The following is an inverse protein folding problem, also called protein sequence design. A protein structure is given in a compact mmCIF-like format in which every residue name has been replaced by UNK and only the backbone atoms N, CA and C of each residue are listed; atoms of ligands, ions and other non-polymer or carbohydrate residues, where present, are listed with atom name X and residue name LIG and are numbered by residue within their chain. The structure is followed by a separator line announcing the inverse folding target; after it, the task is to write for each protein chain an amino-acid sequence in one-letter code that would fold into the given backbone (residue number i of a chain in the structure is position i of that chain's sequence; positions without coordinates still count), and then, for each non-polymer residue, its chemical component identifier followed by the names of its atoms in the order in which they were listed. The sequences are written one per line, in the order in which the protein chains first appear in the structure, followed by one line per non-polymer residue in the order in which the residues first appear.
data_IF_280842444703
#
_entry.id   IF_280842444703
#
_cell.length_a   1.000
_cell.length_b   1.000
_cell.length_c   1.000
_cell.angle_alpha   90.00
_cell.angle_beta   90.00
_cell.angle_gamma   90.00
#
_symmetry.space_group_name_H-M   'P 1'
#
loop_
_entity.id
_entity.type
_entity.pdbx_description
1 polymer ?
#
# COMPACT_ATOMS: atom_id res chain seq x y z
N UNK A 1 -4.16 -11.45 -15.25
CA UNK A 1 -3.95 -10.70 -14.06
C UNK A 1 -3.00 -9.43 -14.42
N UNK A 2 -3.04 -8.00 -14.76
CA UNK A 2 -2.48 -7.02 -14.02
C UNK A 2 -1.83 -7.37 -13.15
N UNK A 3 -0.30 -7.38 -13.29
CA UNK A 3 0.02 -7.28 -12.00
C UNK A 3 1.51 -6.28 -11.87
N UNK A 4 1.40 -5.08 -10.80
CA UNK A 4 2.82 -4.64 -10.95
C UNK A 4 3.21 -4.95 -9.55
N UNK A 5 4.86 -4.88 -9.84
CA UNK A 5 5.50 -4.96 -8.71
C UNK A 5 6.40 -3.80 -8.69
N UNK A 6 6.94 -3.21 -7.48
CA UNK A 6 8.12 -1.84 -7.43
C UNK A 6 8.78 -2.56 -6.01
N UNK A 7 9.73 -2.17 -6.02
CA UNK A 7 10.85 -2.71 -4.79
C UNK A 7 11.60 -0.54 -4.53
N UNK A 8 11.98 -1.19 -3.45
CA UNK A 8 12.88 0.50 -2.43
C UNK A 8 13.53 -0.20 -1.65
N UNK A 9 15.02 0.45 -1.48
CA UNK A 9 15.97 -0.23 -0.51
C UNK A 9 15.85 0.63 0.50
N UNK A 10 15.70 0.42 1.81
CA UNK A 10 15.44 1.23 3.22
C UNK A 10 16.54 0.94 4.08
N UNK A 11 17.16 2.38 4.29
CA UNK A 11 18.45 2.32 5.43
C UNK A 11 18.16 1.83 7.16
N UNK A 12 17.08 1.14 7.23
CA UNK A 12 15.98 0.76 8.27
C UNK A 12 16.50 -0.89 8.40
N UNK A 13 16.56 -1.28 10.26
CA UNK A 13 16.09 -2.55 9.97
C UNK A 13 14.61 -3.33 10.13
N UNK A 14 14.79 -4.22 9.37
CA UNK A 14 12.87 -5.02 8.85
C UNK A 14 12.16 -4.67 9.96
N UNK A 15 12.58 -4.76 11.46
CA UNK A 15 11.44 -4.41 12.32
C UNK A 15 10.98 -3.42 12.43
N UNK A 16 12.04 -1.92 12.29
CA UNK A 16 11.65 -0.68 11.97
C UNK A 16 10.93 -0.69 10.84
N UNK A 17 11.25 -1.07 9.70
CA UNK A 17 10.47 -0.47 8.46
C UNK A 17 9.16 -1.67 8.73
N UNK A 18 8.96 -2.32 9.21
CA UNK A 18 7.45 -3.21 9.49
C UNK A 18 6.49 -2.10 10.65
N UNK A 19 7.14 -1.29 11.43
CA UNK A 19 6.47 -0.56 12.09
C UNK A 19 6.15 0.72 11.33
N UNK A 20 6.83 0.79 10.80
CA UNK A 20 6.23 2.33 9.87
C UNK A 20 5.37 1.51 8.74
N UNK A 21 5.41 0.46 8.34
CA UNK A 21 4.61 0.06 7.25
C UNK A 21 2.72 -0.46 7.89
N UNK A 22 2.84 -1.02 8.51
CA UNK A 22 1.74 -1.25 9.46
C UNK A 22 1.35 -0.34 10.22
N UNK A 23 1.55 0.98 10.17
CA UNK A 23 1.01 2.51 11.12
C UNK A 23 -0.22 2.73 10.20
N UNK A 24 -1.34 1.99 10.26
CA UNK A 24 -1.87 2.42 9.18
C UNK A 24 -2.41 3.85 8.95
N UNK A 25 -2.95 4.28 10.47
CA UNK A 25 -3.61 5.84 10.39
C UNK A 25 -2.21 6.86 9.76
N UNK A 26 -1.19 6.53 9.53
CA UNK A 26 -0.34 7.24 9.07
C UNK A 26 0.30 7.04 8.02
N UNK A 27 -0.38 6.18 6.75
CA UNK A 27 0.08 5.61 5.57
C UNK A 27 -0.09 7.10 4.50
N UNK A 28 -0.80 7.95 4.63
CA UNK A 28 -1.18 8.86 4.17
C UNK A 28 0.20 9.83 3.90
N UNK A 29 1.28 9.51 4.99
CA UNK A 29 2.29 10.57 5.38
C UNK A 29 3.36 9.92 3.96
N UNK A 30 3.19 8.92 3.28
CA UNK A 30 4.50 8.03 2.86
C UNK A 30 3.02 7.94 1.14
N UNK A 31 2.02 7.07 1.14
CA UNK A 31 1.27 7.14 0.04
C UNK A 31 0.44 8.01 -0.80
N UNK A 32 0.76 8.28 -2.08
CA UNK A 32 0.88 9.55 -2.98
C UNK A 32 -0.61 9.95 -2.61
N UNK A 33 -1.28 11.22 -2.58
CA UNK A 33 -2.38 11.39 -2.59
C UNK A 33 -3.25 10.41 -1.78
N UNK A 34 -3.23 9.50 -0.74
CA UNK A 34 -3.94 8.92 -0.07
C UNK A 34 -3.62 9.01 1.58
N UNK A 35 -5.48 8.78 1.97
CA UNK A 35 -5.73 8.65 3.29
C UNK A 35 -5.93 6.84 4.00
N UNK A 36 -5.70 6.49 4.99
CA UNK A 36 -6.10 5.25 5.44
C UNK A 36 -6.18 5.05 6.69
N UNK A 37 -7.57 4.69 7.19
CA UNK A 37 -8.16 4.37 8.33
C UNK A 37 -7.87 2.90 8.75
N UNK A 38 -8.60 2.03 9.67
CA UNK A 38 -8.58 1.00 10.18
C UNK A 38 -10.59 1.11 10.45
N UNK A 39 -11.08 0.14 10.23
CA UNK A 39 -11.87 -0.11 10.57
C UNK A 39 -12.25 -1.41 10.90
N UNK A 40 -13.21 -0.65 12.63
CA UNK A 40 -13.13 -2.26 13.80
C UNK A 40 -12.31 -3.04 14.24
N UNK A 41 -11.16 -1.93 14.73
CA UNK A 41 -9.97 -2.25 15.28
C UNK A 41 -8.52 -1.53 14.89
N UNK A 42 -7.59 -2.42 15.05
CA UNK A 42 -6.10 -1.57 15.11
C UNK A 42 -5.45 -2.02 13.35
N UNK A 43 -6.11 -3.17 12.77
CA UNK A 43 -5.18 -3.51 11.88
C UNK A 43 -4.42 -4.93 11.67
N UNK A 44 -4.19 -5.17 12.86
CA UNK A 44 -2.46 -5.69 13.33
C UNK A 44 -2.94 -6.98 13.48
N UNK A 45 -3.42 -8.30 12.08
CA UNK A 45 -4.08 -8.88 12.13
C UNK A 45 -4.22 -9.68 10.78
N UNK A 46 -4.82 -10.98 11.07
CA UNK A 46 -5.35 -11.49 9.73
C UNK A 46 -6.96 -11.15 10.23
N UNK A 47 -7.78 -10.92 9.65
CA UNK A 47 -9.41 -10.05 9.33
C UNK A 47 -9.32 -8.86 10.01
N UNK A 48 -8.47 -7.96 10.00
CA UNK A 48 -7.83 -6.44 10.07
C UNK A 48 -8.51 -5.87 8.58
N UNK A 49 -9.35 -5.01 8.75
CA UNK A 49 -9.94 -4.19 8.27
C UNK A 49 -9.77 -2.51 7.41
N UNK A 50 -9.18 -2.17 6.36
CA UNK A 50 -8.95 -0.94 6.49
C UNK A 50 -9.44 -0.49 4.94
N UNK A 51 -9.45 0.93 5.29
CA UNK A 51 -9.97 1.66 4.09
C UNK A 51 -9.35 2.69 3.61
N UNK A 52 -9.19 2.97 2.32
CA UNK A 52 -8.21 3.86 1.40
C UNK A 52 -9.08 4.91 0.74
N UNK A 53 -8.48 6.11 1.03
CA UNK A 53 -9.04 7.07 0.02
C UNK A 53 -8.02 7.78 -0.79
N UNK A 54 -8.08 7.75 -2.01
CA UNK A 54 -6.50 8.03 -2.97
C UNK A 54 -7.75 9.40 -3.80
N UNK A 55 -6.59 10.14 -3.97
CA UNK A 55 -7.65 11.28 -4.99
C UNK A 55 -7.16 12.97 -4.58
N UNK A 56 -7.85 13.97 -4.88
CA UNK A 56 -8.05 15.27 -5.06
C UNK A 56 -7.92 15.43 -3.12
N UNK A 57 -6.81 16.29 -2.78
CA UNK A 57 -7.24 16.41 -1.28
C UNK A 57 -8.15 17.55 -0.88
N UNK A 58 -8.85 17.55 0.31
CA UNK A 58 -10.64 18.02 0.48
C UNK A 58 -10.17 19.53 1.47
N UNK A 59 -10.30 20.52 1.29
CA UNK A 59 -10.34 21.85 2.14
C UNK A 59 -11.00 20.78 3.89
N UNK A 60 -10.11 21.16 4.36
CA UNK A 60 -10.37 20.39 6.51
C UNK A 60 -10.35 19.12 6.19
N UNK A 61 -9.53 18.59 5.23
CA UNK A 61 -8.87 17.47 5.34
C UNK A 61 -9.13 16.34 4.88
N UNK A 62 -8.29 15.40 4.70
CA UNK A 62 -9.22 14.08 3.95
C UNK A 62 -9.03 14.02 2.24
N UNK A 63 -9.18 13.15 1.37
CA UNK A 63 -9.17 13.55 -0.20
C UNK A 63 -11.00 12.98 -0.53
N UNK A 64 -10.83 13.27 -2.01
CA UNK A 64 -11.94 13.09 -2.74
C UNK A 64 -11.65 12.32 -3.34
N UNK A 65 -11.84 10.92 -3.59
CA UNK A 65 -11.83 10.35 -4.80
C UNK A 65 -12.07 8.70 -5.07
N UNK A 66 -11.07 7.67 -4.76
CA UNK A 66 -11.73 6.51 -5.23
C UNK A 66 -11.65 5.78 -3.79
N UNK A 67 -12.81 4.97 -3.17
CA UNK A 67 -12.57 4.27 -1.82
C UNK A 67 -11.71 3.14 -2.13
N UNK A 68 -10.64 2.74 -1.36
CA UNK A 68 -10.83 1.37 -1.55
C UNK A 68 -10.45 0.32 -0.10
N UNK A 69 -11.19 -0.22 0.20
CA UNK A 69 -11.55 -0.87 0.82
C UNK A 69 -10.66 -2.53 0.86
N UNK A 70 -10.14 -3.15 1.95
CA UNK A 70 -9.17 -4.23 2.18
C UNK A 70 -9.55 -4.86 3.24
N UNK A 71 -9.31 -6.21 3.28
CA UNK A 71 -9.36 -7.29 4.46
C UNK A 71 -7.61 -7.69 4.31
N UNK A 72 -7.35 -7.92 5.50
CA UNK A 72 -5.85 -8.46 6.08
C UNK A 72 -6.04 -9.75 5.67
N UNK A 73 -5.51 -10.31 4.73
CA UNK A 73 -5.89 -12.32 4.48
C UNK A 73 -4.21 -13.03 4.94
N UNK A 74 -3.65 -12.29 5.30
CA UNK A 74 -2.00 -12.64 5.90
C UNK A 74 -1.81 -11.72 6.01
N UNK A 75 -0.56 -11.70 7.48
CA UNK A 75 0.20 -11.41 8.41
C UNK A 75 1.48 -12.02 9.27
N UNK A 76 2.13 -12.10 8.20
CA UNK A 76 3.74 -12.45 9.09
C UNK A 76 4.27 -11.13 9.72
N UNK A 77 4.83 -10.90 11.09
CA UNK A 77 5.40 -9.84 11.28
C UNK A 77 7.02 -10.48 11.38
N UNK A 78 8.41 -9.66 11.06
CA UNK A 78 8.02 -8.20 10.70
C UNK A 78 8.30 -8.25 8.83
N UNK A 79 8.10 -9.34 8.15
CA UNK A 79 8.04 -9.74 6.86
C UNK A 79 6.87 -9.34 5.36
N UNK A 80 5.66 -9.64 6.40
CA UNK A 80 4.70 -9.96 5.07
C UNK A 80 3.60 -9.35 5.55
N UNK A 81 2.54 -8.74 4.91
CA UNK A 81 0.97 -8.57 4.97
C UNK A 81 0.25 -8.61 3.53
N UNK A 82 -0.63 -9.16 3.64
CA UNK A 82 -1.10 -9.72 2.44
C UNK A 82 -2.46 -9.18 2.30
N UNK A 83 -3.28 -8.45 1.18
CA UNK A 83 -4.72 -8.07 1.79
C UNK A 83 -5.63 -8.42 0.50
N UNK A 84 -6.85 -8.17 0.08
CA UNK A 84 -7.27 -8.26 -0.04
C UNK A 84 -8.52 -7.50 -0.36
N UNK A 85 -8.51 -6.79 -2.00
CA UNK A 85 -9.22 -5.18 -2.10
C UNK A 85 -10.84 -6.31 -2.26
N UNK A 86 -11.43 -5.20 -1.38
CA UNK A 86 -13.08 -6.09 -1.16
C UNK A 86 -13.76 -4.75 -1.88
N UNK A 87 -13.64 -3.68 -2.35
CA UNK A 87 -14.52 -2.66 -3.30
C UNK A 87 -15.08 -2.69 -3.98
N UNK A 88 -15.72 -2.39 -4.94
CA UNK A 88 -16.21 -2.40 -6.28
C UNK A 88 -15.18 -2.06 -7.62
N UNK A 89 -14.38 -0.77 -6.94
CA UNK A 89 -13.65 -0.36 -8.23
C UNK A 89 -12.49 -0.91 -8.48
N UNK A 90 -11.80 -0.96 -6.98
CA UNK A 90 -10.48 -1.29 -6.62
C UNK A 90 -10.64 -2.85 -6.24
N UNK A 91 -10.00 -4.24 -6.66
CA UNK A 91 -10.56 -5.46 -6.95
C UNK A 91 -8.82 -6.16 -6.90
N UNK A 92 -8.86 -7.22 -6.14
CA UNK A 92 -7.95 -7.91 -6.87
C UNK A 92 -6.83 -8.14 -5.46
N UNK A 93 -5.78 -8.36 -5.64
CA UNK A 93 -4.77 -8.86 -4.03
C UNK A 93 -3.84 -7.56 -4.17
N UNK A 94 -2.89 -7.42 -2.56
CA UNK A 94 -1.73 -6.71 -2.34
C UNK A 94 -0.66 -7.62 -1.53
N UNK A 95 0.49 -6.95 -1.80
CA UNK A 95 1.20 -7.47 -0.61
C UNK A 95 1.85 -6.45 -0.74
N UNK A 96 2.45 -6.13 0.78
CA UNK A 96 4.17 -5.64 1.35
C UNK A 96 5.00 -6.57 1.98
N UNK A 97 6.20 -6.93 1.56
CA UNK A 97 7.08 -7.31 1.68
C UNK A 97 8.04 -6.27 2.39
N UNK A 98 8.92 -6.83 3.20
CA UNK A 98 10.05 -6.24 3.83
C UNK A 98 11.20 -7.56 4.25
N UNK A 99 12.11 -7.19 3.43
CA UNK A 99 13.33 -8.15 2.94
C UNK A 99 14.38 -7.85 3.73
N UNK A 100 15.48 -8.37 4.56
CA UNK A 100 16.45 -8.13 5.24
C UNK A 100 17.65 -7.90 4.44
N UNK A 101 18.34 -6.88 4.57
CA UNK A 101 19.68 -6.83 3.77
C UNK A 101 20.58 -6.63 5.09
N UNK A 102 21.37 -7.79 5.11
CA UNK A 102 22.00 -7.59 6.95
C UNK A 102 20.80 -7.04 7.79
N UNK A 103 21.66 -6.35 8.89
CA UNK A 103 20.81 -6.57 10.21
C UNK A 103 20.28 -4.92 10.43
N UNK A 104 20.92 -4.11 9.41
CA UNK A 104 20.23 -2.71 9.53
C UNK A 104 19.70 -1.93 8.60
N UNK A 105 19.60 -2.61 7.48
CA UNK A 105 18.96 -2.24 5.90
C UNK A 105 17.81 -3.54 5.94
N UNK A 106 16.98 -2.99 4.86
CA UNK A 106 15.72 -3.71 4.55
C UNK A 106 15.73 -2.98 3.13
N UNK A 107 14.79 -4.41 2.40
CA UNK A 107 14.20 -3.99 0.72
C UNK A 107 12.53 -4.46 1.01
N UNK A 108 11.56 -3.19 0.66
CA UNK A 108 10.77 -3.30 0.71
C UNK A 108 9.71 -3.59 -0.78
N UNK A 109 9.49 -4.87 -0.91
CA UNK A 109 8.45 -4.63 -1.88
C UNK A 109 7.14 -4.70 -1.81
N UNK A 110 6.19 -4.10 -3.10
CA UNK A 110 4.62 -3.85 -3.00
C UNK A 110 4.32 -4.42 -4.39
N UNK A 111 3.56 -5.65 -3.83
CA UNK A 111 3.22 -6.55 -5.37
C UNK A 111 1.77 -5.95 -5.53
N UNK A 112 1.01 -5.80 -6.52
CA UNK A 112 0.00 -5.46 -6.58
C UNK A 112 -0.97 -6.30 -7.93
N UNK A 113 -1.35 -7.65 -7.55
CA UNK A 113 -2.61 -8.23 -8.81
C UNK A 113 -3.80 -7.72 -8.47
N UNK A 114 -4.18 -7.16 -10.07
CA UNK A 114 -5.40 -6.48 -10.15
C UNK A 114 -6.45 -6.78 -10.73
N UNK A 115 -7.61 -7.37 -10.73
CA UNK A 115 -8.75 -7.56 -11.36
C UNK A 115 -9.43 -5.87 -11.78
N UNK A 116 -9.06 -5.93 -13.12
CA UNK A 116 -9.59 -4.75 -13.85
C UNK A 116 -11.24 -4.72 -13.60
N UNK A 117 -12.09 -3.61 -13.23
CA UNK A 117 -13.48 -3.16 -13.54
C UNK A 117 -13.66 -3.40 -15.47
N UNK A 118 -15.02 -3.35 -15.74
CA UNK A 118 -15.62 -3.55 -16.94
C UNK A 118 -15.05 -4.27 -18.19
N UNK A 119 -14.14 -5.77 -17.52
CA UNK A 119 -13.90 -6.47 -18.01
C UNK A 119 -12.94 -5.78 -19.58
N UNK A 120 -13.65 -6.42 -20.90
CA UNK A 120 -12.46 -6.06 -21.47
C UNK A 120 -12.34 -4.24 -21.91
N UNK A 121 -13.24 -3.58 -21.75
CA UNK A 121 -12.77 -2.00 -21.55
C UNK A 121 -11.92 -1.48 -20.73
N UNK A 122 -11.79 -2.44 -19.56
CA UNK A 122 -10.41 -2.14 -18.28
C UNK A 122 -9.33 -2.67 -18.73
N UNK A 123 -9.43 -3.58 -20.19
CA UNK A 123 -8.55 -4.00 -20.12
C UNK A 123 -7.88 -3.59 -21.74
N UNK A 124 -8.58 -2.46 -22.07
CA UNK A 124 -8.06 -1.93 -23.09
C UNK A 124 -7.47 -0.28 -22.33
N UNK A 125 -7.72 0.20 -21.38
CA UNK A 125 -7.52 1.21 -20.76
C UNK A 125 -6.69 0.88 -19.77
N UNK A 126 -6.56 -0.54 -19.60
CA UNK A 126 -5.07 -0.49 -18.78
C UNK A 126 -3.63 -0.49 -19.30
N UNK A 127 -3.67 -0.43 -20.41
CA UNK A 127 -2.08 0.31 -20.72
C UNK A 127 -2.16 2.15 -20.75
N UNK A 128 -3.08 2.28 -20.63
CA UNK A 128 -3.11 4.02 -20.68
C UNK A 128 -2.64 4.02 -18.99
N UNK A 129 -3.92 3.63 -18.26
CA UNK A 129 -3.60 3.75 -16.49
C UNK A 129 -2.47 3.02 -16.14
N UNK A 130 -2.16 2.44 -16.39
CA UNK A 130 -0.80 1.58 -15.75
C UNK A 130 0.64 2.40 -15.67
N UNK A 131 0.85 3.46 -16.78
CA UNK A 131 1.94 3.94 -16.30
C UNK A 131 2.33 5.53 -15.26
N UNK A 132 0.49 5.95 -15.06
CA UNK A 132 0.63 6.66 -13.87
C UNK A 132 0.49 5.96 -12.74
N UNK A 133 0.11 4.82 -12.76
CA UNK A 133 -0.23 3.71 -11.34
C UNK A 133 1.05 3.52 -10.93
N UNK A 134 2.27 2.99 -11.93
CA UNK A 134 3.54 2.92 -11.30
C UNK A 134 4.08 4.07 -11.00
N UNK A 135 3.86 4.68 -11.60
CA UNK A 135 4.83 6.15 -11.13
C UNK A 135 4.24 6.64 -9.99
N UNK A 136 3.19 6.47 -9.62
CA UNK A 136 2.49 6.90 -8.16
C UNK A 136 3.02 5.51 -7.38
N UNK A 137 3.16 5.11 -7.67
CA UNK A 137 4.15 3.74 -6.31
C UNK A 137 5.31 3.89 -6.39
N UNK A 138 5.75 4.46 -7.44
CA UNK A 138 7.38 4.55 -7.29
C UNK A 138 7.24 5.52 -6.65
N UNK A 139 7.17 6.86 -6.38
CA UNK A 139 7.03 7.94 -5.65
C UNK A 139 6.62 7.61 -4.19
N UNK A 140 5.63 7.28 -4.00
CA UNK A 140 5.28 6.49 -2.93
C UNK A 140 6.05 5.98 -1.96
N UNK A 141 6.91 4.49 -2.87
CA UNK A 141 7.71 3.92 -2.14
C UNK A 141 9.22 4.92 -1.79
N UNK A 142 9.72 6.07 -2.98
CA UNK A 142 10.30 6.68 -2.11
C UNK A 142 10.49 7.72 -1.07
N UNK A 143 9.21 8.24 -0.84
CA UNK A 143 8.88 8.74 0.24
C UNK A 143 8.75 7.85 1.63
N UNK A 144 8.03 6.50 1.41
CA UNK A 144 8.28 5.57 2.44
C UNK A 144 9.30 5.25 2.60
N UNK A 145 10.56 4.92 2.02
CA UNK A 145 11.85 5.09 2.07
C UNK A 145 12.20 6.09 3.55
N UNK A 146 12.49 7.39 2.97
CA UNK A 146 12.48 8.33 3.83
C UNK A 146 11.99 8.57 5.10
N UNK A 147 10.49 8.39 4.98
CA UNK A 147 9.56 7.93 6.38
C UNK A 147 9.86 6.78 6.92
N UNK A 148 10.17 5.53 6.55
CA UNK A 148 10.65 4.53 7.31
C UNK A 148 11.98 4.86 8.59
N UNK A 149 13.24 5.29 7.59
CA UNK A 149 14.22 5.83 7.95
C UNK A 149 14.24 6.30 9.26
N UNK A 150 13.31 7.19 9.41
CA UNK A 150 13.27 7.75 10.51
C UNK A 150 12.26 7.41 11.68
N UNK A 151 11.47 6.05 11.12
CA UNK A 151 9.96 5.74 11.99
C UNK A 151 10.91 5.95 13.11
N UNK A 152 10.23 5.78 14.88
CA UNK A 152 10.45 5.48 15.60
C UNK A 152 10.16 3.96 15.98
N UNK A 153 10.56 3.14 16.84
CA UNK A 153 9.70 1.90 17.25
C UNK A 153 9.96 1.33 18.75
#
# INVERSE_FOLDING_TARGET
VPEVIETVDVEAPPEQVWAALVDWPRQGEWTLLTDVRTVDGDGQGVGGRLAARTGVPRPGGGHLGVLDTMLITGWDPPRRVDVRHTGRVVRGTGTFEVRPRGESASTFVWTEQLDLPLGRLGALGWPLVRPAMVAGVRLSLKRFAAYAAGHPY
#
